data_IF_170441106480
#
_entry.id   IF_170441106480
#
_cell.length_a   1.000
_cell.length_b   1.000
_cell.length_c   1.000
_cell.angle_alpha   90.00
_cell.angle_beta   90.00
_cell.angle_gamma   90.00
#
_symmetry.space_group_name_H-M   'P 1'
#
loop_
_entity.id
_entity.type
_entity.pdbx_description
1 polymer ?
#
# COMPACT_ATOMS: atom_id res chain seq x y z
N UNK A 1 5.63 36.73 21.40
CA UNK A 1 6.66 36.77 20.56
C UNK A 1 6.05 35.74 19.33
N UNK A 2 5.52 35.85 18.55
CA UNK A 2 5.17 35.01 17.60
C UNK A 2 6.28 33.86 16.78
N UNK A 3 6.29 33.02 17.02
CA UNK A 3 7.70 32.08 16.80
C UNK A 3 6.85 32.11 14.91
N UNK A 4 7.56 31.87 13.97
CA UNK A 4 7.61 31.88 12.50
C UNK A 4 8.09 30.89 11.93
N UNK A 5 7.18 30.34 11.81
CA UNK A 5 6.84 28.63 11.08
C UNK A 5 7.94 28.48 10.27
N UNK A 6 9.29 28.13 9.98
CA UNK A 6 10.12 27.46 8.66
C UNK A 6 9.17 26.96 8.20
N UNK A 7 8.85 27.28 6.62
CA UNK A 7 8.47 26.34 5.86
C UNK A 7 9.60 25.94 5.23
N UNK A 8 10.23 24.54 5.32
CA UNK A 8 11.08 23.98 4.69
C UNK A 8 10.71 23.25 2.86
N UNK A 9 10.79 23.87 2.06
CA UNK A 9 10.85 23.16 0.04
C UNK A 9 10.32 22.22 0.42
N UNK A 10 9.45 22.06 0.33
CA UNK A 10 8.91 20.65 -0.87
C UNK A 10 8.21 21.68 -1.83
N UNK A 11 8.95 22.11 -3.16
CA UNK A 11 8.87 22.41 -4.46
C UNK A 11 8.42 21.33 -5.60
N UNK A 12 7.16 21.71 -5.46
CA UNK A 12 7.17 20.84 -7.37
C UNK A 12 7.09 19.05 -7.13
N UNK A 13 6.14 18.42 -7.36
CA UNK A 13 4.97 18.33 -8.63
C UNK A 13 3.51 17.86 -8.03
N UNK A 14 2.97 18.92 -7.82
CA UNK A 14 1.61 18.01 -7.92
C UNK A 14 0.87 19.21 -9.14
N UNK A 15 1.48 19.17 -10.40
CA UNK A 15 0.49 19.86 -11.38
C UNK A 15 0.56 18.99 -12.74
N UNK A 16 -0.53 17.95 -12.70
CA UNK A 16 -1.38 17.62 -13.97
C UNK A 16 -2.13 18.18 -13.74
N UNK A 17 -2.74 19.33 -13.46
CA UNK A 17 -4.16 19.75 -14.23
C UNK A 17 -4.20 20.10 -15.51
N UNK A 18 -4.44 18.90 -16.47
CA UNK A 18 -4.68 18.95 -17.84
C UNK A 18 -5.87 20.29 -17.70
N UNK A 19 -5.21 21.35 -18.24
CA UNK A 19 -6.22 22.73 -18.27
C UNK A 19 -6.31 22.48 -19.94
N UNK A 20 -7.25 21.46 -20.99
CA UNK A 20 -7.36 21.55 -22.14
C UNK A 20 -9.25 21.75 -22.00
N UNK A 21 -9.33 23.28 -22.75
CA UNK A 21 -10.71 23.37 -22.96
C UNK A 21 -10.86 22.91 -24.46
N UNK A 22 -11.68 21.95 -24.81
CA UNK A 22 -12.15 21.62 -25.43
C UNK A 22 -13.53 22.29 -26.22
N UNK A 23 -13.12 23.14 -27.15
CA UNK A 23 -14.52 23.76 -27.90
C UNK A 23 -14.88 22.70 -28.33
N UNK A 24 -16.23 22.36 -28.23
CA UNK A 24 -17.63 21.40 -28.35
C UNK A 24 -18.37 22.70 -29.95
N UNK A 25 -17.96 22.56 -30.81
CA UNK A 25 -19.29 22.43 -32.08
C UNK A 25 -20.04 21.98 -31.87
N UNK A 26 -21.76 22.55 -31.55
CA UNK A 26 -22.61 21.71 -31.11
C UNK A 26 -23.67 21.72 -32.37
N UNK A 27 -23.31 20.24 -33.56
CA UNK A 27 -23.83 20.02 -34.26
C UNK A 27 -23.65 18.63 -35.13
N UNK A 28 -24.88 17.86 -33.81
CA UNK A 28 -25.57 16.89 -34.73
C UNK A 28 -27.16 16.62 -34.20
N UNK A 29 -28.12 16.93 -34.88
CA UNK A 29 -29.45 17.06 -34.67
C UNK A 29 -29.58 15.24 -35.14
N UNK A 30 -30.66 14.47 -33.94
CA UNK A 30 -31.60 13.92 -34.29
C UNK A 30 -31.97 12.68 -35.41
N UNK A 31 -31.61 11.59 -34.44
CA UNK A 31 -32.38 10.34 -35.50
C UNK A 31 -33.33 9.85 -34.52
N UNK A 32 -34.86 10.11 -34.77
CA UNK A 32 -35.41 9.60 -33.62
C UNK A 32 -36.06 8.26 -33.89
N UNK A 33 -36.90 7.41 -33.45
CA UNK A 33 -37.56 6.59 -32.99
C UNK A 33 -38.02 5.69 -31.25
N UNK A 34 -39.00 5.93 -30.86
CA UNK A 34 -40.05 5.39 -30.84
C UNK A 34 -40.80 3.88 -30.21
N UNK A 35 -41.75 4.10 -29.32
CA UNK A 35 -41.71 3.00 -29.12
C UNK A 35 -42.13 2.86 -27.22
N UNK A 36 -43.35 2.49 -27.31
CA UNK A 36 -43.86 2.41 -25.80
C UNK A 36 -44.26 1.12 -25.58
N UNK A 37 -44.21 0.37 -24.66
CA UNK A 37 -44.28 -0.72 -23.66
C UNK A 37 -44.78 -1.05 -22.46
N UNK A 38 -45.69 -1.04 -21.81
CA UNK A 38 -46.32 -1.03 -20.17
C UNK A 38 -46.42 -2.41 -19.99
N UNK A 39 -46.33 -2.96 -18.73
CA UNK A 39 -46.19 -4.37 -17.85
C UNK A 39 -45.88 -5.01 -16.81
N UNK A 40 -46.66 -4.38 -15.22
CA UNK A 40 -46.61 -4.82 -14.06
C UNK A 40 -46.40 -6.23 -13.94
N UNK A 41 -45.59 -6.89 -13.12
CA UNK A 41 -46.14 -7.90 -12.60
C UNK A 41 -45.32 -8.53 -11.34
N UNK A 42 -46.03 -8.95 -10.16
CA UNK A 42 -45.31 -8.87 -9.03
C UNK A 42 -45.50 -10.35 -9.24
N UNK A 43 -44.16 -11.30 -8.19
CA UNK A 43 -43.93 -11.86 -6.88
C UNK A 43 -42.85 -12.43 -6.13
N UNK A 44 -42.84 -12.86 -4.97
CA UNK A 44 -41.94 -12.76 -4.11
C UNK A 44 -42.74 -14.43 -3.14
N UNK A 45 -42.20 -14.81 -2.23
CA UNK A 45 -40.90 -15.63 -2.36
C UNK A 45 -41.04 -16.85 -2.95
N UNK A 46 -39.65 -17.80 -2.09
CA UNK A 46 -39.65 -18.93 -2.00
C UNK A 46 -38.32 -19.59 -1.68
N UNK A 47 -37.71 -20.11 -0.50
CA UNK A 47 -36.64 -20.21 -0.21
C UNK A 47 -36.59 -22.35 -0.54
N UNK A 48 -35.94 -22.83 -0.89
CA UNK A 48 -35.82 -24.16 -0.37
C UNK A 48 -34.15 -24.65 -0.75
N UNK A 49 -34.37 -25.61 0.53
CA UNK A 49 -33.05 -26.33 0.98
C UNK A 49 -32.86 -27.36 0.39
N UNK A 50 -30.94 -27.88 0.30
CA UNK A 50 -31.02 -29.45 0.16
C UNK A 50 -30.38 -30.04 -0.60
N UNK A 51 -29.02 -30.89 0.17
CA UNK A 51 -28.57 -31.81 -0.22
C UNK A 51 -26.81 -31.28 -0.76
N UNK A 52 -25.87 -32.21 -0.42
CA UNK A 52 -25.27 -33.04 0.43
C UNK A 52 -25.29 -34.23 -0.34
N UNK A 53 -23.35 -34.50 -0.88
CA UNK A 53 -22.42 -35.74 -1.19
C UNK A 53 -21.01 -35.21 -0.82
N UNK A 54 -20.25 -35.95 -0.50
CA UNK A 54 -20.01 -37.34 0.05
C UNK A 54 -18.48 -37.56 0.52
N UNK A 55 -18.44 -37.90 1.83
CA UNK A 55 -17.30 -38.62 2.23
C UNK A 55 -16.61 -39.75 1.57
N UNK A 56 -15.44 -39.89 0.96
CA UNK A 56 -14.45 -41.37 1.08
C UNK A 56 -13.11 -41.18 1.42
N UNK A 57 -12.38 -41.83 2.40
CA UNK A 57 -11.11 -41.58 2.47
C UNK A 57 -10.45 -42.90 2.31
N UNK A 58 -8.86 -42.62 2.00
CA UNK A 58 -7.89 -43.41 0.98
C UNK A 58 -6.89 -43.94 2.41
N UNK A 59 -6.94 -45.29 2.57
CA UNK A 59 -5.83 -45.89 2.92
C UNK A 59 -4.53 -45.67 2.69
N UNK A 60 -3.16 -45.60 3.50
CA UNK A 60 -2.65 -46.66 4.66
C UNK A 60 -1.77 -47.27 3.77
N UNK A 61 -0.76 -47.26 4.32
CA UNK A 61 0.35 -48.37 4.59
C UNK A 61 2.05 -47.92 4.82
N UNK A 62 2.91 -47.79 5.38
CA UNK A 62 2.66 -49.02 7.16
C UNK A 62 3.94 -48.26 7.98
N UNK A 63 4.40 -48.44 9.08
CA UNK A 63 5.36 -49.34 9.34
C UNK A 63 6.82 -49.45 9.16
N UNK A 64 8.14 -48.95 10.46
CA UNK A 64 8.18 -49.70 11.39
C UNK A 64 9.73 -49.29 12.42
N UNK A 65 9.67 -49.54 13.48
CA UNK A 65 10.29 -48.83 14.55
C UNK A 65 11.82 -48.82 14.90
N UNK A 66 12.10 -48.15 15.62
CA UNK A 66 13.99 -48.62 16.06
C UNK A 66 13.82 -47.59 17.41
N UNK A 67 13.69 -48.82 18.46
CA UNK A 67 13.69 -48.45 20.14
C UNK A 67 15.15 -48.50 19.80
N UNK A 68 15.66 -47.47 20.83
CA UNK A 68 16.62 -46.99 21.74
C UNK A 68 16.30 -46.01 23.39
N UNK A 69 16.20 -46.68 24.22
CA UNK A 69 16.26 -46.43 25.65
C UNK A 69 17.27 -45.84 25.79
N UNK A 70 17.60 -44.73 26.50
CA UNK A 70 18.77 -44.28 27.40
C UNK A 70 17.94 -43.39 28.46
N UNK A 71 18.16 -43.82 30.36
CA UNK A 71 17.27 -43.64 31.31
C UNK A 71 18.64 -43.01 31.78
N UNK A 72 18.90 -41.62 32.28
CA UNK A 72 19.62 -41.30 33.56
C UNK A 72 19.89 -39.82 33.63
N UNK A 73 19.74 -38.96 34.96
CA UNK A 73 20.31 -37.84 35.24
C UNK A 73 19.57 -36.82 35.24
N UNK A 74 19.58 -36.52 36.25
CA UNK A 74 18.78 -34.99 36.96
C UNK A 74 20.09 -34.00 36.59
N UNK A 75 19.56 -32.91 36.24
CA UNK A 75 20.51 -31.79 36.28
C UNK A 75 19.71 -30.74 35.75
N UNK A 76 19.52 -29.87 37.03
CA UNK A 76 18.84 -28.65 37.19
C UNK A 76 18.33 -27.71 35.78
N UNK A 77 17.72 -27.21 35.61
CA UNK A 77 17.20 -26.22 34.82
C UNK A 77 17.19 -25.15 35.88
N UNK A 78 18.13 -24.21 35.63
CA UNK A 78 18.16 -23.06 36.27
C UNK A 78 17.42 -22.39 35.13
N UNK A 79 16.20 -21.70 35.50
CA UNK A 79 16.03 -20.58 34.48
C UNK A 79 16.43 -19.62 34.83
N UNK A 80 16.97 -19.41 33.66
CA UNK A 80 16.96 -17.80 33.03
C UNK A 80 16.20 -17.81 32.61
N UNK A 81 14.50 -17.29 32.57
CA UNK A 81 13.97 -16.29 31.96
C UNK A 81 15.04 -15.04 31.24
N UNK A 82 14.98 -15.33 30.17
CA UNK A 82 15.15 -14.42 29.19
C UNK A 82 13.97 -13.86 29.45
N UNK A 83 13.80 -12.39 30.28
CA UNK A 83 13.27 -11.35 29.98
C UNK A 83 13.68 -10.98 29.09
N UNK A 84 12.50 -10.88 27.96
CA UNK A 84 12.28 -10.21 26.57
C UNK A 84 12.34 -8.48 27.42
N UNK A 85 13.57 -7.50 26.91
CA UNK A 85 13.67 -6.77 27.50
C UNK A 85 12.69 -5.62 26.58
N UNK A 86 11.54 -5.68 27.47
CA UNK A 86 10.15 -4.59 26.92
C UNK A 86 11.11 -3.55 26.58
N UNK A 87 10.76 -3.50 25.50
CA UNK A 87 11.60 -2.85 24.56
C UNK A 87 11.07 -0.98 24.96
N UNK A 88 12.33 -0.41 25.71
CA UNK A 88 12.07 1.12 25.91
C UNK A 88 11.54 1.80 24.61
N UNK A 89 10.37 2.37 24.67
CA UNK A 89 10.08 2.69 23.27
C UNK A 89 10.99 4.04 23.71
N UNK A 90 11.94 4.02 22.75
CA UNK A 90 12.99 5.34 22.51
C UNK A 90 12.47 6.39 22.32
N UNK A 91 12.45 7.43 22.38
CA UNK A 91 11.50 8.77 22.51
C UNK A 91 12.61 9.29 20.88
N UNK A 92 11.73 9.34 20.20
CA UNK A 92 12.35 9.85 18.72
C UNK A 92 12.59 10.93 18.87
N UNK A 93 13.67 11.50 18.09
CA UNK A 93 14.03 13.01 17.94
C UNK A 93 12.78 13.43 17.43
N UNK A 94 12.87 15.04 17.39
CA UNK A 94 12.16 16.04 16.51
C UNK A 94 12.22 15.67 14.99
N UNK A 95 13.39 15.34 14.65
CA UNK A 95 13.97 15.74 13.69
C UNK A 95 13.63 14.16 12.58
N UNK A 96 13.95 13.28 13.38
CA UNK A 96 13.41 11.51 13.11
C UNK A 96 11.38 11.64 13.37
N UNK A 97 11.10 12.11 13.81
CA UNK A 97 9.41 12.11 13.71
C UNK A 97 8.69 13.03 12.62
N UNK A 98 9.81 13.96 12.13
CA UNK A 98 9.61 14.97 10.94
C UNK A 98 9.20 13.82 10.16
N UNK A 99 10.81 13.37 10.20
CA UNK A 99 11.25 12.17 9.13
C UNK A 99 9.81 11.15 9.02
N UNK A 100 9.57 10.64 9.87
CA UNK A 100 8.58 9.36 9.59
C UNK A 100 7.43 10.04 9.58
N UNK A 101 6.77 11.92 9.26
CA UNK A 101 5.59 12.13 9.12
C UNK A 101 5.99 12.29 7.45
N UNK A 102 7.18 12.70 6.95
CA UNK A 102 7.14 13.01 5.33
C UNK A 102 7.55 11.85 4.64
N UNK A 103 7.35 10.39 4.97
CA UNK A 103 7.64 9.43 4.65
C UNK A 103 6.33 8.62 4.26
N UNK A 104 5.67 8.37 5.70
CA UNK A 104 3.92 8.22 5.69
C UNK A 104 2.87 9.36 4.74
N UNK A 105 3.35 10.30 4.34
CA UNK A 105 2.73 11.14 3.45
C UNK A 105 3.34 11.09 1.74
N UNK A 106 4.20 10.56 1.63
CA UNK A 106 4.54 10.03 0.57
C UNK A 106 4.13 8.91 -0.01
N UNK A 107 3.91 8.03 1.01
CA UNK A 107 3.56 6.59 0.36
C UNK A 107 1.72 6.68 0.31
N UNK A 108 1.62 7.50 1.06
CA UNK A 108 0.01 8.16 0.85
C UNK A 108 -0.29 8.78 -0.28
N UNK A 109 0.48 9.65 -0.96
CA UNK A 109 0.51 10.15 -2.02
C UNK A 109 0.57 9.05 -3.38
N UNK A 110 1.71 8.16 -2.93
CA UNK A 110 1.78 7.14 -3.83
C UNK A 110 0.56 6.12 -4.08
N UNK A 111 -0.09 5.51 -3.09
CA UNK A 111 -0.95 4.85 -2.88
C UNK A 111 -2.42 5.94 -3.33
N UNK A 112 -2.07 6.58 -3.54
CA UNK A 112 -3.56 7.29 -3.60
C UNK A 112 -3.96 7.56 -5.57
N UNK A 113 -2.28 7.98 -6.29
CA UNK A 113 -2.35 7.84 -7.20
C UNK A 113 -2.44 6.27 -8.00
N UNK A 114 -1.83 5.48 -6.97
CA UNK A 114 -2.03 4.08 -8.42
C UNK A 114 -3.95 3.73 -8.27
N UNK A 115 -4.13 3.88 -7.23
CA UNK A 115 -5.70 3.69 -6.73
C UNK A 115 -6.66 4.62 -7.68
N UNK A 116 -6.02 6.11 -8.00
CA UNK A 116 -6.52 6.66 -9.30
C UNK A 116 -6.62 6.66 -10.57
N UNK A 117 -4.98 5.99 -10.82
CA UNK A 117 -5.00 5.58 -11.98
C UNK A 117 -5.43 3.81 -12.13
N UNK A 118 -6.10 3.06 -11.22
CA UNK A 118 -6.70 1.71 -11.18
C UNK A 118 -8.56 2.18 -11.47
N UNK A 119 -8.78 3.04 -10.97
CA UNK A 119 -10.21 3.55 -10.91
C UNK A 119 -10.48 4.12 -12.68
N UNK A 120 -9.35 4.63 -12.56
CA UNK A 120 -10.09 5.22 -14.52
C UNK A 120 -9.18 3.73 -15.84
N UNK A 121 -8.74 2.99 -15.34
CA UNK A 121 -7.93 2.64 -16.87
C UNK A 121 -8.07 0.72 -16.09
N UNK A 122 -9.04 0.55 -15.12
CA UNK A 122 -9.15 -0.76 -14.23
C UNK A 122 -7.88 -1.60 -13.95
N UNK A 123 -7.85 -2.99 -14.02
CA UNK A 123 -6.69 -3.57 -13.04
C UNK A 123 -5.59 -3.79 -14.33
N UNK A 124 -5.12 -2.67 -14.33
CA UNK A 124 -4.08 -2.82 -15.20
C UNK A 124 -2.60 -3.34 -14.43
N UNK A 125 -1.78 -3.84 -14.93
CA UNK A 125 -0.25 -4.61 -14.20
C UNK A 125 1.02 -3.38 -14.92
N UNK A 126 1.73 -3.11 -14.25
CA UNK A 126 1.95 -3.63 -12.67
C UNK A 126 1.52 -2.54 -11.74
N UNK A 127 0.79 -1.56 -11.70
CA UNK A 127 -0.50 -0.49 -11.17
C UNK A 127 -1.11 -1.49 -9.84
N UNK A 128 -1.92 -2.72 -10.64
CA UNK A 128 -1.98 -3.29 -9.38
C UNK A 128 -1.78 -3.99 -8.21
N UNK A 129 -0.08 -4.29 -8.70
CA UNK A 129 0.19 -5.10 -7.62
C UNK A 129 0.67 -3.86 -6.86
N UNK A 130 1.80 -2.65 -7.09
CA UNK A 130 2.54 -1.90 -6.90
C UNK A 130 1.03 -0.78 -5.68
N UNK A 131 0.29 -0.72 -6.18
CA UNK A 131 -0.48 -0.52 -5.12
C UNK A 131 -1.11 -1.42 -3.87
N UNK A 132 -1.15 -2.75 -3.67
CA UNK A 132 -0.58 -3.55 -3.01
C UNK A 132 0.55 -3.68 -1.76
N UNK A 133 1.37 -3.11 -2.99
CA UNK A 133 2.68 -2.78 -1.79
C UNK A 133 2.81 -2.00 -1.36
N UNK A 134 1.76 -0.55 -1.68
CA UNK A 134 2.27 0.99 -0.88
C UNK A 134 0.88 0.67 0.18
N UNK A 135 0.28 0.04 0.17
CA UNK A 135 -0.61 -0.40 1.19
C UNK A 135 0.33 -0.74 2.32
N UNK A 136 1.24 -1.93 2.04
CA UNK A 136 1.69 -2.19 3.10
C UNK A 136 2.83 -1.52 3.66
N UNK A 137 3.38 -0.50 2.39
CA UNK A 137 4.43 0.55 3.27
C UNK A 137 3.48 1.04 4.03
N UNK A 138 2.85 1.88 3.73
CA UNK A 138 1.77 2.87 5.05
C UNK A 138 1.21 1.81 6.24
N UNK A 139 1.31 0.81 6.40
CA UNK A 139 1.27 -0.05 7.46
C UNK A 139 2.81 -0.29 7.99
N UNK A 140 3.38 -0.68 7.33
CA UNK A 140 4.43 -0.32 8.43
C UNK A 140 5.15 0.71 8.84
N UNK A 141 4.91 1.88 8.28
CA UNK A 141 5.36 3.38 8.58
C UNK A 141 3.85 3.65 9.66
N UNK A 142 3.15 3.26 9.61
CA UNK A 142 1.99 3.32 10.64
C UNK A 142 1.95 2.56 11.92
N UNK A 143 2.88 1.07 12.22
CA UNK A 143 3.45 0.41 12.96
C UNK A 143 4.51 1.59 13.79
N UNK A 144 5.33 1.80 12.89
CA UNK A 144 6.28 2.92 13.79
C UNK A 144 5.85 4.09 14.66
N UNK A 145 4.91 5.01 14.01
CA UNK A 145 4.48 5.34 15.08
C UNK A 145 3.88 5.32 16.30
N UNK A 146 3.17 3.79 16.08
CA UNK A 146 2.45 2.89 17.15
C UNK A 146 3.39 2.52 18.33
N UNK A 147 4.54 2.25 17.58
CA UNK A 147 5.78 1.75 18.39
C UNK A 147 6.47 2.62 19.32
N UNK A 148 6.53 4.12 18.72
CA UNK A 148 7.06 5.58 19.46
C UNK A 148 5.90 6.01 20.06
N UNK A 149 4.76 5.62 20.36
CA UNK A 149 3.28 5.94 21.21
C UNK A 149 3.02 7.30 20.48
N UNK A 150 3.50 7.58 18.83
CA UNK A 150 2.31 8.29 17.95
C UNK A 150 1.17 8.00 17.90
N UNK A 151 0.84 9.34 17.37
CA UNK A 151 -0.34 9.14 16.74
C UNK A 151 -0.27 8.95 15.22
N UNK A 152 -0.69 8.41 14.44
CA UNK A 152 -0.69 7.94 12.76
C UNK A 152 -0.69 9.32 12.04
N UNK A 153 -0.39 9.72 11.38
CA UNK A 153 -0.93 10.79 10.97
C UNK A 153 -2.33 10.55 9.88
N UNK A 154 -3.32 11.35 9.87
CA UNK A 154 -3.98 11.38 8.46
C UNK A 154 -3.97 11.24 7.01
N UNK A 155 -4.43 10.28 6.61
CA UNK A 155 -4.44 10.53 4.93
C UNK A 155 -4.69 11.75 4.46
N UNK A 156 -3.90 12.26 3.92
CA UNK A 156 -3.89 14.20 3.36
C UNK A 156 -4.33 13.87 1.24
N UNK A 157 -4.15 12.55 0.84
CA UNK A 157 -4.21 12.13 -0.48
C UNK A 157 -5.20 11.65 -0.83
N UNK A 158 -6.11 10.33 0.09
CA UNK A 158 -7.22 10.00 -0.31
C UNK A 158 -7.78 10.66 -0.89
N UNK A 159 -8.49 10.48 -2.38
CA UNK A 159 -9.72 10.61 -3.10
C UNK A 159 -9.22 12.42 -3.46
N UNK A 160 -7.89 12.72 -3.44
CA UNK A 160 -7.68 13.88 -3.88
C UNK A 160 -6.54 14.12 -5.29
N UNK A 161 -6.18 12.63 -5.49
CA UNK A 161 -5.26 12.64 -7.36
C UNK A 161 -6.10 12.07 -8.25
N UNK A 162 -6.15 12.85 -9.07
CA UNK A 162 -6.49 12.66 -10.49
C UNK A 162 -5.09 11.67 -11.05
N UNK A 163 -6.45 10.80 -11.84
CA UNK A 163 -5.20 10.05 -12.80
C UNK A 163 -4.93 10.80 -14.11
N UNK A 164 -3.74 10.22 -14.61
CA UNK A 164 -3.06 11.34 -15.84
C UNK A 164 -4.48 10.50 -17.40
N UNK A 165 -3.93 11.59 -18.38
CA UNK A 165 -5.13 11.48 -19.58
C UNK A 165 -5.23 10.44 -19.82
N UNK A 166 -3.95 9.44 -20.34
CA UNK A 166 -3.79 8.78 -21.33
C UNK A 166 -2.91 7.67 -20.09
N UNK A 167 -2.84 5.81 -20.74
CA UNK A 167 -2.45 4.77 -19.88
C UNK A 167 -0.74 4.90 -19.83
N UNK A 168 -0.25 5.74 -20.97
CA UNK A 168 1.20 6.25 -21.13
C UNK A 168 1.51 7.39 -20.53
N UNK A 169 0.52 8.40 -20.05
CA UNK A 169 1.17 9.01 -19.43
C UNK A 169 1.16 8.78 -17.83
N UNK A 170 0.26 7.83 -17.67
CA UNK A 170 0.23 7.00 -16.06
C UNK A 170 1.30 6.26 -16.21
N UNK A 171 1.98 5.76 -16.91
CA UNK A 171 3.16 4.38 -17.09
C UNK A 171 4.66 5.71 -16.81
N UNK A 172 4.38 6.65 -17.64
CA UNK A 172 5.39 8.19 -17.29
C UNK A 172 5.51 8.94 -15.84
N UNK A 173 4.45 8.91 -15.16
CA UNK A 173 3.82 9.87 -14.21
C UNK A 173 4.66 8.82 -12.86
N UNK A 174 4.24 7.77 -12.77
CA UNK A 174 4.36 6.62 -11.96
C UNK A 174 6.09 6.25 -12.18
N UNK A 175 6.80 6.50 -13.06
CA UNK A 175 8.00 5.77 -12.89
C UNK A 175 8.93 7.38 -12.67
N UNK A 176 8.19 8.65 -12.73
CA UNK A 176 8.63 9.43 -12.16
C UNK A 176 8.52 10.09 -10.74
N UNK A 177 7.22 9.39 -10.33
CA UNK A 177 6.78 9.33 -9.14
C UNK A 177 7.58 8.25 -7.85
N UNK A 178 7.99 7.02 -8.63
CA UNK A 178 8.99 6.21 -7.90
C UNK A 178 10.29 6.53 -7.70
N UNK A 179 10.76 7.23 -8.44
CA UNK A 179 12.40 7.71 -9.11
C UNK A 179 12.20 9.40 -7.34
N UNK A 180 11.38 10.01 -7.51
CA UNK A 180 10.86 10.82 -6.40
C UNK A 180 10.68 10.36 -5.41
N UNK A 181 10.10 9.31 -4.27
CA UNK A 181 9.68 8.62 -3.86
C UNK A 181 11.52 8.44 -3.07
N UNK A 182 11.71 7.14 -3.74
CA UNK A 182 13.49 6.72 -3.84
C UNK A 182 13.92 8.27 -3.19
N UNK A 183 14.07 9.27 -4.03
CA UNK A 183 15.26 10.21 -3.91
C UNK A 183 14.75 10.99 -2.39
N UNK A 184 13.68 11.11 -1.96
CA UNK A 184 13.20 11.35 -0.76
C UNK A 184 13.78 10.77 0.66
N UNK A 185 13.60 8.93 -0.29
CA UNK A 185 14.22 8.15 0.94
C UNK A 185 15.53 8.66 1.23
N UNK A 186 17.08 8.77 0.41
CA UNK A 186 17.78 9.30 0.61
C UNK A 186 18.06 10.34 1.32
N UNK A 187 17.29 11.39 1.34
CA UNK A 187 17.17 12.64 2.31
C UNK A 187 16.98 12.08 3.40
N UNK A 188 15.72 11.54 4.12
CA UNK A 188 15.20 11.13 5.68
C UNK A 188 16.21 9.68 6.02
N UNK A 189 17.16 9.49 5.37
CA UNK A 189 18.10 8.39 5.95
C UNK A 189 19.17 9.42 6.54
N UNK A 190 19.22 10.30 6.59
CA UNK A 190 20.41 11.38 6.43
C UNK A 190 19.53 11.84 7.74
N UNK A 191 18.33 11.92 8.34
CA UNK A 191 17.80 12.52 9.28
C UNK A 191 16.99 11.71 10.18
N UNK A 192 17.50 10.42 10.39
CA UNK A 192 17.33 9.26 11.50
C UNK A 192 18.58 8.49 11.60
N UNK A 193 18.53 7.99 12.81
CA UNK A 193 19.94 7.12 13.71
C UNK A 193 19.40 5.99 14.01
N UNK A 194 17.77 5.77 13.97
CA UNK A 194 17.30 4.89 15.18
C UNK A 194 17.51 3.73 14.21
N UNK A 195 17.99 2.71 14.64
CA UNK A 195 18.28 1.37 13.58
C UNK A 195 16.94 1.03 13.27
N UNK A 196 15.44 0.89 14.14
CA UNK A 196 14.29 0.16 13.40
C UNK A 196 14.08 1.31 12.13
N UNK A 197 13.81 2.86 12.26
CA UNK A 197 13.96 3.71 11.22
C UNK A 197 14.60 3.74 9.82
N UNK A 198 15.69 3.75 10.15
CA UNK A 198 16.81 2.77 9.07
C UNK A 198 16.89 2.02 8.28
N UNK A 199 16.31 0.89 8.79
CA UNK A 199 16.32 -0.55 8.63
C UNK A 199 14.82 -0.37 7.41
N UNK A 200 13.75 0.36 8.27
CA UNK A 200 12.61 0.24 7.34
C UNK A 200 12.86 1.15 6.36
N UNK A 201 13.12 2.84 6.12
CA UNK A 201 13.14 3.97 5.24
C UNK A 201 14.10 3.09 3.65
N UNK A 202 15.06 2.45 4.86
CA UNK A 202 15.89 1.50 3.52
C UNK A 202 15.22 0.55 2.68
N UNK A 203 14.38 -0.23 3.38
CA UNK A 203 13.75 -1.24 2.48
C UNK A 203 12.69 -0.83 1.84
N UNK A 204 11.73 0.47 1.95
CA UNK A 204 10.84 1.15 1.47
C UNK A 204 11.67 1.74 0.62
N UNK A 205 12.30 2.83 -0.03
CA UNK A 205 13.40 2.88 -0.97
C UNK A 205 14.17 1.95 -1.88
N UNK A 206 14.43 0.96 -1.40
CA UNK A 206 14.62 -0.61 -2.31
C UNK A 206 13.30 -0.98 -3.07
N UNK A 207 11.91 -0.93 -2.26
CA UNK A 207 11.13 -1.55 -3.16
C UNK A 207 10.74 -0.71 -4.27
N UNK A 208 10.83 0.69 -4.24
CA UNK A 208 10.30 1.69 -4.96
C UNK A 208 11.61 1.38 -6.42
N UNK A 209 12.95 1.68 -5.78
CA UNK A 209 14.13 1.45 -7.22
C UNK A 209 14.39 -0.14 -7.53
N UNK A 210 14.11 -1.33 -6.58
CA UNK A 210 14.29 -2.45 -7.29
C UNK A 210 13.13 -2.91 -7.58
N UNK A 211 11.93 -3.03 -7.19
CA UNK A 211 10.83 -3.35 -7.38
C UNK A 211 9.71 -2.72 -8.41
N UNK A 212 9.24 -1.46 -7.97
CA UNK A 212 8.11 -0.89 -8.65
C UNK A 212 8.50 -0.44 -9.57
N UNK A 213 10.14 0.68 -9.59
CA UNK A 213 10.45 1.67 -10.94
C UNK A 213 10.70 0.61 -12.07
N UNK A 214 11.49 -0.98 -11.68
CA UNK A 214 11.47 -1.68 -12.45
C UNK A 214 10.39 -2.48 -13.21
N UNK A 215 9.36 -2.80 -12.41
CA UNK A 215 8.33 -3.04 -13.42
C UNK A 215 7.61 -2.35 -14.01
N UNK A 216 7.67 -0.97 -13.33
CA UNK A 216 6.94 0.13 -14.34
C UNK A 216 7.54 0.51 -15.84
N UNK A 217 9.11 0.47 -15.34
CA UNK A 217 9.89 0.55 -16.83
C UNK A 217 9.61 -0.43 -17.73
N UNK A 218 9.41 -1.94 -17.16
CA UNK A 218 9.47 -2.83 -18.04
C UNK A 218 7.81 -3.00 -18.96
N UNK A 219 6.44 -2.53 -18.00
CA UNK A 219 5.33 -2.59 -18.46
C UNK A 219 5.39 -1.59 -19.68
N UNK A 220 5.93 -0.34 -19.20
CA UNK A 220 6.20 1.05 -19.91
C UNK A 220 6.77 0.84 -21.52
N UNK A 221 5.91 -0.05 -22.98
CA UNK A 221 6.33 -0.08 -24.05
C UNK A 221 5.61 0.83 -24.88
#
# INVERSE_FOLDING_TARGET
MKAKWFMGLGLIVALLVGLFAAVVPSDAQAYGSGGRGNGTGTTTPGAQNGGGYGMQPGTGMGMNQGMGQMRGAGGARNGMGQQGTGAYATVLSEQSVNALNQAIQEEYLARATYQAILAKFGQVLPFSNIVNSENQHVTVLARQFTNHGLAVPADSWAGKVTAPATLSEAFNAAIQLEKDDAALYDTLLKQVSEPELTRVFTQLQSASLNMHLKELELYNK
#
